data_IF_681655222318
#
_entry.id   IF_681655222318
#
_cell.length_a   1.000
_cell.length_b   1.000
_cell.length_c   1.000
_cell.angle_alpha   90.00
_cell.angle_beta   90.00
_cell.angle_gamma   90.00
#
_symmetry.space_group_name_H-M   'P 1'
#
loop_
_entity.id
_entity.type
_entity.pdbx_description
1 polymer ?
#
# COMPACT_ATOMS: atom_id res chain seq x y z
N UNK A 1 52.20 18.18 -67.44
CA UNK A 1 52.97 18.12 -65.76
C UNK A 1 53.02 16.75 -65.46
N UNK A 2 54.26 16.83 -64.95
CA UNK A 2 53.92 16.88 -62.96
C UNK A 2 52.74 15.59 -62.58
N UNK A 3 52.98 14.41 -62.00
CA UNK A 3 54.06 13.49 -60.75
C UNK A 3 53.08 12.41 -60.67
N UNK A 4 53.81 11.28 -60.17
CA UNK A 4 55.43 11.52 -59.59
C UNK A 4 55.63 10.32 -58.96
N UNK A 5 56.59 9.70 -58.96
CA UNK A 5 57.13 9.00 -58.04
C UNK A 5 56.35 7.55 -57.55
N UNK A 6 56.74 5.79 -56.56
CA UNK A 6 57.82 5.49 -56.34
C UNK A 6 58.65 4.39 -56.52
N UNK A 7 60.18 4.27 -55.93
CA UNK A 7 60.42 3.37 -56.20
C UNK A 7 60.65 2.05 -55.19
N UNK A 8 61.26 0.76 -55.81
CA UNK A 8 61.39 -0.26 -54.95
C UNK A 8 62.25 -0.07 -53.94
N UNK A 9 61.29 -1.16 -52.80
CA UNK A 9 62.56 -1.33 -51.67
C UNK A 9 62.19 -2.98 -51.37
N UNK A 10 63.19 -3.42 -51.17
CA UNK A 10 63.86 -5.07 -50.85
C UNK A 10 63.19 -5.80 -49.52
N UNK A 11 62.40 -7.02 -49.81
CA UNK A 11 61.85 -7.53 -48.55
C UNK A 11 62.69 -8.77 -48.21
N UNK A 12 63.67 -7.92 -47.83
CA UNK A 12 64.95 -8.94 -46.45
C UNK A 12 63.70 -10.21 -45.45
N UNK A 13 63.37 -11.13 -46.41
CA UNK A 13 62.84 -12.14 -45.45
C UNK A 13 63.69 -12.37 -44.19
N UNK A 14 63.14 -12.37 -42.89
CA UNK A 14 63.37 -12.27 -41.68
C UNK A 14 62.99 -13.37 -41.15
N UNK A 15 63.81 -14.30 -41.20
CA UNK A 15 63.38 -15.98 -40.57
C UNK A 15 63.58 -15.79 -39.24
N UNK A 16 62.56 -16.10 -38.74
CA UNK A 16 62.01 -16.14 -36.91
C UNK A 16 63.13 -17.34 -36.68
N UNK A 17 63.55 -16.84 -35.42
CA UNK A 17 64.53 -17.47 -34.64
C UNK A 17 63.38 -18.87 -34.02
N UNK A 18 64.03 -20.24 -33.77
CA UNK A 18 62.78 -20.92 -33.27
C UNK A 18 62.16 -21.25 -31.90
N UNK A 19 63.54 -21.00 -31.44
CA UNK A 19 63.44 -20.67 -29.56
C UNK A 19 62.56 -19.94 -29.20
N UNK A 20 62.64 -18.23 -29.41
CA UNK A 20 62.31 -17.45 -28.81
C UNK A 20 60.20 -17.50 -29.32
N UNK A 21 59.78 -17.73 -31.09
CA UNK A 21 58.57 -18.48 -31.09
C UNK A 21 58.18 -19.54 -30.50
N UNK A 22 58.94 -20.72 -30.35
CA UNK A 22 58.71 -21.86 -29.17
C UNK A 22 57.87 -21.27 -27.77
N UNK A 23 58.75 -20.68 -27.36
CA UNK A 23 58.65 -19.60 -25.72
C UNK A 23 57.21 -18.83 -26.08
N UNK A 24 57.16 -18.36 -26.67
CA UNK A 24 56.32 -17.32 -27.18
C UNK A 24 54.95 -18.15 -26.99
N UNK A 25 54.97 -19.47 -27.94
CA UNK A 25 53.72 -20.26 -28.07
C UNK A 25 53.40 -20.93 -26.73
N UNK A 26 54.56 -21.30 -26.08
CA UNK A 26 54.19 -21.70 -24.70
C UNK A 26 53.55 -20.74 -23.64
N UNK A 27 53.78 -19.43 -23.77
CA UNK A 27 53.18 -18.45 -22.97
C UNK A 27 51.98 -18.15 -23.36
N UNK A 28 51.57 -18.45 -24.82
CA UNK A 28 50.19 -18.21 -25.38
C UNK A 28 49.25 -19.46 -25.04
N UNK A 29 49.87 -20.59 -24.87
CA UNK A 29 49.23 -21.69 -24.71
C UNK A 29 48.86 -21.86 -23.10
N UNK A 30 49.90 -21.58 -22.21
CA UNK A 30 49.69 -21.14 -20.80
C UNK A 30 48.56 -20.34 -20.47
N UNK A 31 48.72 -19.11 -21.17
CA UNK A 31 47.32 -17.96 -20.94
C UNK A 31 46.43 -18.67 -21.71
N UNK A 32 45.93 -19.58 -22.92
CA UNK A 32 44.77 -19.92 -23.09
C UNK A 32 44.21 -21.03 -21.99
N UNK A 33 45.29 -21.99 -21.20
CA UNK A 33 44.80 -22.62 -20.05
C UNK A 33 44.67 -22.41 -18.80
N UNK A 34 44.87 -21.02 -18.47
CA UNK A 34 44.52 -20.31 -17.24
C UNK A 34 43.32 -19.81 -17.79
N UNK A 35 42.40 -19.12 -18.78
CA UNK A 35 42.01 -18.85 -19.01
C UNK A 35 40.67 -19.77 -19.27
N UNK A 36 40.81 -21.15 -19.66
CA UNK A 36 39.95 -22.45 -19.97
C UNK A 36 39.85 -22.72 -18.38
N UNK A 37 40.74 -22.80 -17.40
CA UNK A 37 40.54 -23.17 -15.94
C UNK A 37 39.62 -21.94 -15.25
N UNK A 38 39.99 -20.73 -15.47
CA UNK A 38 39.22 -19.74 -14.83
C UNK A 38 37.64 -19.94 -15.53
N UNK A 39 37.73 -20.64 -16.56
CA UNK A 39 36.15 -21.08 -17.26
C UNK A 39 35.57 -22.31 -16.79
N UNK A 40 36.53 -22.95 -16.61
CA UNK A 40 35.98 -23.60 -16.08
C UNK A 40 35.93 -24.04 -14.20
N UNK A 41 36.07 -23.74 -13.49
CA UNK A 41 35.76 -23.14 -12.42
C UNK A 41 34.43 -22.69 -12.06
N UNK A 42 33.56 -23.03 -11.66
CA UNK A 42 32.17 -22.65 -11.46
C UNK A 42 32.15 -20.90 -10.76
N UNK A 43 32.22 -19.73 -11.86
CA UNK A 43 31.87 -18.75 -11.59
C UNK A 43 30.16 -18.66 -10.72
N UNK A 44 30.71 -18.92 -9.14
CA UNK A 44 29.41 -18.79 -8.63
C UNK A 44 28.87 -16.91 -8.25
N UNK A 45 28.63 -16.70 -9.53
CA UNK A 45 27.98 -15.52 -9.23
C UNK A 45 26.14 -15.22 -10.25
N UNK A 46 26.25 -16.66 -9.91
CA UNK A 46 24.44 -17.01 -9.07
C UNK A 46 24.97 -16.59 -7.72
N UNK A 47 25.17 -15.53 -7.44
CA UNK A 47 24.68 -14.85 -5.87
C UNK A 47 23.49 -15.08 -5.65
N UNK A 48 23.12 -16.02 -5.60
CA UNK A 48 22.05 -16.39 -4.51
C UNK A 48 22.19 -16.04 -3.03
N UNK A 49 22.24 -14.76 -3.42
CA UNK A 49 22.07 -14.41 -1.80
C UNK A 49 20.79 -14.89 -0.89
N UNK A 50 21.22 -16.05 0.18
CA UNK A 50 20.20 -16.72 0.86
C UNK A 50 20.61 -15.24 2.00
N UNK A 51 19.98 -14.19 1.95
CA UNK A 51 19.97 -13.53 2.43
C UNK A 51 19.21 -13.66 3.96
N UNK A 52 19.92 -14.37 4.88
CA UNK A 52 19.16 -14.40 6.59
C UNK A 52 18.43 -12.96 6.67
N UNK A 53 17.49 -13.31 6.92
CA UNK A 53 15.94 -12.03 7.59
C UNK A 53 16.12 -12.39 9.15
N UNK A 54 16.61 -13.27 9.80
CA UNK A 54 16.62 -13.62 11.34
C UNK A 54 17.25 -14.99 11.36
N UNK A 55 17.19 -15.06 12.58
CA UNK A 55 17.78 -16.62 13.20
C UNK A 55 17.29 -16.56 14.65
N UNK A 56 17.76 -17.84 15.17
CA UNK A 56 16.76 -18.64 16.37
C UNK A 56 17.86 -19.81 16.81
N UNK A 57 18.84 -19.21 18.14
CA UNK A 57 19.64 -20.02 17.98
C UNK A 57 20.49 -20.53 17.47
N UNK A 58 21.01 -19.43 16.59
CA UNK A 58 22.13 -19.81 15.36
C UNK A 58 21.39 -20.70 14.48
N UNK A 59 20.16 -21.08 14.35
CA UNK A 59 19.38 -21.32 12.75
C UNK A 59 18.66 -20.01 12.29
N UNK A 60 19.22 -20.11 10.70
CA UNK A 60 19.20 -19.17 10.32
C UNK A 60 17.91 -18.72 9.48
N UNK A 61 16.75 -18.36 9.36
CA UNK A 61 15.63 -17.61 8.63
C UNK A 61 16.41 -16.89 7.09
N UNK A 62 15.92 -18.08 5.87
CA UNK A 62 16.24 -17.46 4.87
C UNK A 62 15.04 -16.64 4.24
N UNK A 63 15.60 -16.09 3.44
CA UNK A 63 14.55 -14.68 2.54
C UNK A 63 13.56 -15.81 1.66
N UNK A 64 14.19 -16.40 1.43
CA UNK A 64 13.69 -17.54 0.22
C UNK A 64 12.64 -18.55 0.98
N UNK A 65 12.44 -18.86 2.04
CA UNK A 65 12.10 -19.38 3.15
C UNK A 65 10.36 -18.64 3.52
N UNK A 66 11.11 -17.22 4.29
CA UNK A 66 9.90 -16.40 4.21
C UNK A 66 8.96 -16.01 2.86
N UNK A 67 9.77 -15.67 1.92
CA UNK A 67 8.71 -15.68 0.79
C UNK A 67 8.12 -16.25 0.01
N UNK A 68 8.51 -17.58 0.23
CA UNK A 68 7.71 -18.87 -0.35
C UNK A 68 6.32 -18.88 0.82
N UNK A 69 6.45 -18.56 2.36
CA UNK A 69 5.88 -18.76 3.06
C UNK A 69 4.66 -18.16 2.98
N UNK A 70 5.39 -16.39 2.26
CA UNK A 70 3.88 -15.47 2.42
C UNK A 70 3.40 -15.57 0.79
N UNK A 71 4.50 -16.16 -0.36
CA UNK A 71 3.56 -16.47 -1.53
C UNK A 71 2.17 -17.58 -1.36
N UNK A 72 2.65 -18.95 -0.34
CA UNK A 72 1.63 -19.82 0.46
C UNK A 72 0.62 -19.30 0.76
N UNK A 73 0.43 -18.08 2.15
CA UNK A 73 -0.46 -17.86 2.57
C UNK A 73 -1.50 -16.48 2.08
N UNK A 74 -0.68 -15.73 0.56
CA UNK A 74 -1.05 -14.85 0.67
C UNK A 74 -1.06 -14.20 -0.96
N UNK A 75 0.15 -15.15 -1.35
CA UNK A 75 -0.06 -14.70 -2.77
C UNK A 75 -1.21 -14.88 -4.03
N UNK A 76 -1.97 -15.89 -4.23
CA UNK A 76 -3.24 -15.63 -4.54
C UNK A 76 -3.95 -14.79 -4.64
N UNK A 77 -4.06 -13.94 -3.40
CA UNK A 77 -5.04 -13.20 -2.93
C UNK A 77 -4.16 -11.88 -3.61
N UNK A 78 -2.74 -11.66 -3.48
CA UNK A 78 -1.95 -10.40 -3.67
C UNK A 78 -2.34 -10.61 -5.50
N UNK A 79 -1.88 -11.59 -5.84
CA UNK A 79 -2.02 -11.64 -7.78
C UNK A 79 -3.72 -11.24 -8.08
N UNK A 80 -4.38 -11.97 -7.51
CA UNK A 80 -5.91 -11.39 -7.94
C UNK A 80 -6.11 -10.21 -8.08
N UNK A 81 -5.92 -9.40 -6.84
CA UNK A 81 -5.90 -7.44 -6.61
C UNK A 81 -5.27 -7.04 -7.68
N UNK A 82 -4.05 -7.84 -8.16
CA UNK A 82 -2.87 -6.69 -8.88
C UNK A 82 -3.83 -7.16 -10.70
N UNK A 83 -3.96 -8.45 -10.86
CA UNK A 83 -4.66 -8.78 -12.18
C UNK A 83 -5.92 -7.90 -12.52
N UNK A 84 -6.67 -7.85 -11.49
CA UNK A 84 -7.95 -7.21 -11.60
C UNK A 84 -7.45 -5.61 -11.69
N UNK A 85 -6.81 -5.14 -11.05
CA UNK A 85 -6.16 -3.56 -11.28
C UNK A 85 -5.74 -3.68 -12.91
N UNK A 86 -4.97 -4.57 -13.21
CA UNK A 86 -4.38 -4.41 -14.76
C UNK A 86 -5.08 -4.57 -15.32
N UNK A 87 -6.59 -5.57 -15.84
CA UNK A 87 -7.33 -5.52 -16.37
C UNK A 87 -8.65 -4.84 -16.64
N UNK A 88 -8.69 -3.26 -15.00
CA UNK A 88 -9.57 -2.32 -15.55
C UNK A 88 -8.46 -1.67 -16.47
N UNK A 89 -6.78 -1.27 -15.83
CA UNK A 89 -6.20 -0.06 -16.29
C UNK A 89 -6.21 -0.48 -18.02
N UNK A 90 -6.22 -1.36 -18.23
CA UNK A 90 -7.00 -2.22 -19.78
C UNK A 90 -7.66 -1.48 -20.65
N UNK A 91 -9.23 -2.01 -19.64
CA UNK A 91 -10.71 -1.59 -19.90
C UNK A 91 -10.70 0.09 -19.96
N UNK A 92 -9.81 0.51 -19.30
CA UNK A 92 -10.19 2.38 -19.15
C UNK A 92 -9.58 2.78 -20.41
N UNK A 93 -8.36 2.19 -20.39
CA UNK A 93 -7.93 3.06 -22.02
C UNK A 93 -8.55 2.15 -23.77
N UNK A 94 -9.08 1.00 -23.85
CA UNK A 94 -10.12 0.62 -24.18
C UNK A 94 -11.42 1.53 -24.28
N UNK A 95 -11.95 1.71 -23.34
CA UNK A 95 -13.53 2.66 -23.24
C UNK A 95 -13.47 3.98 -23.09
N UNK A 96 -12.17 4.52 -23.13
CA UNK A 96 -11.79 5.92 -22.85
C UNK A 96 -12.40 6.78 -21.55
N UNK A 97 -11.86 5.33 -20.61
CA UNK A 97 -12.35 6.07 -19.43
C UNK A 97 -11.74 7.01 -18.76
N UNK A 98 -11.45 7.70 -17.63
CA UNK A 98 -10.75 8.74 -17.28
C UNK A 98 -11.19 8.49 -15.75
N UNK A 99 -9.81 8.61 -14.38
CA UNK A 99 -10.32 8.90 -13.19
C UNK A 99 -9.22 9.62 -12.73
N UNK A 100 -9.76 10.70 -12.30
CA UNK A 100 -8.90 11.90 -11.70
C UNK A 100 -8.21 11.50 -10.83
N UNK A 101 -7.29 11.64 -10.01
CA UNK A 101 -6.98 12.19 -8.76
C UNK A 101 -8.25 12.86 -7.86
N UNK A 102 -8.85 13.85 -8.01
CA UNK A 102 -9.58 14.32 -7.41
C UNK A 102 -11.17 13.38 -6.98
N UNK A 103 -11.29 12.54 -7.87
CA UNK A 103 -12.51 11.53 -7.80
C UNK A 103 -11.89 10.54 -6.79
N UNK A 104 -10.27 10.02 -7.02
CA UNK A 104 -9.54 9.22 -5.60
C UNK A 104 -9.82 9.71 -4.50
N UNK A 105 -9.67 11.42 -4.03
CA UNK A 105 -9.36 11.95 -3.00
C UNK A 105 -10.82 12.00 -2.34
N UNK A 106 -11.85 12.09 -3.13
CA UNK A 106 -13.66 12.21 -3.11
C UNK A 106 -13.84 10.64 -2.53
N UNK A 107 -13.60 9.72 -3.23
CA UNK A 107 -14.14 8.35 -2.57
C UNK A 107 -13.53 7.78 -1.47
N UNK A 108 -11.93 8.30 -1.43
CA UNK A 108 -11.07 7.62 -0.37
C UNK A 108 -11.16 8.38 0.73
N UNK A 109 -11.93 10.08 1.09
CA UNK A 109 -12.84 10.71 1.68
C UNK A 109 -14.04 9.86 2.53
N UNK A 110 -15.10 9.61 1.41
CA UNK A 110 -16.08 9.13 1.60
C UNK A 110 -15.94 7.85 2.39
N UNK A 111 -14.67 6.71 1.69
CA UNK A 111 -14.63 5.47 2.32
C UNK A 111 -14.05 5.61 3.72
N UNK A 112 -13.37 6.84 4.48
CA UNK A 112 -12.91 6.78 5.74
C UNK A 112 -13.46 7.65 6.61
N UNK A 113 -14.78 7.77 5.81
CA UNK A 113 -16.02 8.72 6.73
C UNK A 113 -16.92 7.76 7.23
N UNK A 114 -17.02 6.58 6.35
CA UNK A 114 -17.70 5.40 6.62
C UNK A 114 -17.33 3.79 7.27
N UNK A 115 -16.22 4.05 7.75
CA UNK A 115 -15.20 3.07 8.09
C UNK A 115 -15.24 3.08 9.77
N UNK A 116 -16.22 2.13 10.18
CA UNK A 116 -15.99 2.00 11.70
C UNK A 116 -14.45 1.28 12.14
N UNK A 117 -13.88 1.52 13.32
CA UNK A 117 -12.53 1.17 13.48
C UNK A 117 -12.03 -0.42 13.32
N UNK A 118 -13.06 -1.21 13.04
CA UNK A 118 -13.05 -2.62 13.14
C UNK A 118 -12.39 -2.97 11.77
N UNK A 119 -12.51 -2.22 11.12
CA UNK A 119 -12.05 -2.40 9.23
C UNK A 119 -10.42 -2.33 9.32
N UNK A 120 -9.59 -3.47 9.36
CA UNK A 120 -8.63 -3.74 8.95
C UNK A 120 -7.48 -3.21 7.26
N UNK A 121 -8.55 -3.71 7.31
CA UNK A 121 -8.28 -3.78 5.82
C UNK A 121 -7.33 -2.96 4.93
N UNK A 122 -7.74 -1.26 5.72
CA UNK A 122 -7.58 -0.29 5.27
C UNK A 122 -6.12 0.43 6.22
N UNK A 123 -5.60 -0.31 7.29
CA UNK A 123 -5.63 0.30 8.82
C UNK A 123 -3.99 -0.14 8.57
N UNK A 124 -3.66 -1.12 7.66
CA UNK A 124 -2.35 -1.53 7.72
C UNK A 124 -1.56 -1.35 5.91
N UNK A 125 -2.47 -0.61 5.02
CA UNK A 125 -1.65 -0.89 3.43
C UNK A 125 -1.63 0.34 3.59
N UNK A 126 -0.73 0.63 2.45
CA UNK A 126 -0.21 2.07 1.46
C UNK A 126 -1.53 2.37 1.44
N UNK A 127 -1.01 3.97 1.42
CA UNK A 127 -1.58 4.63 0.88
C UNK A 127 -1.81 4.98 -0.82
N UNK A 128 -0.91 4.08 -1.45
CA UNK A 128 -0.88 3.97 -2.82
C UNK A 128 -1.51 2.87 -2.48
N UNK A 129 -1.62 1.49 -2.21
CA UNK A 129 -2.11 0.74 -2.27
C UNK A 129 -3.73 1.21 -2.44
N UNK A 130 -4.07 1.51 -1.02
CA UNK A 130 -5.73 1.85 -1.41
C UNK A 130 -6.20 3.05 -2.72
N UNK A 131 -5.16 4.09 -2.73
CA UNK A 131 -5.50 4.41 -4.40
C UNK A 131 -5.60 4.22 -5.03
N UNK A 132 -4.56 2.87 -5.44
CA UNK A 132 -4.51 2.07 -6.65
C UNK A 132 -6.17 1.02 -6.66
N UNK A 133 -6.47 0.06 -5.46
CA UNK A 133 -7.46 -0.18 -5.18
C UNK A 133 -9.65 0.34 -5.23
N UNK A 134 -8.93 1.65 -5.34
CA UNK A 134 -10.03 2.83 -5.56
C UNK A 134 -10.63 3.07 -6.76
N UNK A 135 -9.47 3.02 -7.33
CA UNK A 135 -9.05 3.68 -9.00
C UNK A 135 -9.55 2.51 -9.74
N UNK A 136 -9.16 1.41 -9.31
CA UNK A 136 -9.44 -0.02 -10.07
C UNK A 136 -11.27 -0.13 -10.05
N UNK A 137 -11.63 0.08 -8.54
CA UNK A 137 -13.24 -0.02 -8.35
C UNK A 137 -13.79 1.48 -9.15
N UNK A 138 -12.93 2.60 -8.67
CA UNK A 138 -13.47 3.75 -10.31
C UNK A 138 -13.81 3.32 -11.39
N UNK A 139 -12.79 3.20 -11.91
CA UNK A 139 -13.18 2.57 -13.36
C UNK A 139 -14.21 1.26 -13.90
N UNK A 140 -14.37 0.54 -13.44
CA UNK A 140 -15.22 -0.85 -13.26
C UNK A 140 -16.54 -0.15 -12.98
N UNK A 141 -16.99 0.62 -11.85
CA UNK A 141 -18.26 1.97 -11.71
C UNK A 141 -18.84 2.70 -12.94
N UNK A 142 -17.37 3.20 -13.27
CA UNK A 142 -17.57 4.38 -14.88
C UNK A 142 -17.95 3.44 -16.09
N UNK A 143 -17.24 2.08 -16.17
CA UNK A 143 -17.41 1.04 -17.34
C UNK A 143 -19.47 0.57 -16.91
N UNK A 144 -19.57 0.39 -16.16
CA UNK A 144 -20.87 -0.36 -15.89
C UNK A 144 -21.97 0.98 -16.04
N UNK A 145 -21.55 1.87 -15.54
CA UNK A 145 -22.48 2.77 -15.36
C UNK A 145 -22.32 3.75 -17.12
N UNK A 146 -21.81 3.73 -17.82
CA UNK A 146 -21.26 4.26 -19.15
C UNK A 146 -22.65 4.40 -19.68
N UNK A 147 -24.02 3.26 -20.07
CA UNK A 147 -24.92 3.76 -21.10
C UNK A 147 -26.26 3.78 -20.14
N UNK A 148 -26.10 3.77 -19.05
CA UNK A 148 -27.16 4.19 -17.63
C UNK A 148 -27.33 5.69 -17.82
N UNK A 149 -29.03 6.37 -17.77
CA UNK A 149 -29.17 7.70 -18.08
C UNK A 149 -29.68 7.87 -16.80
N UNK A 150 -29.22 8.73 -15.92
CA UNK A 150 -29.77 9.48 -15.26
C UNK A 150 -30.45 10.99 -15.20
N UNK A 151 -31.40 11.35 -14.54
CA UNK A 151 -32.04 12.59 -15.02
C UNK A 151 -31.35 13.64 -13.77
N UNK A 152 -30.95 14.73 -14.31
CA UNK A 152 -30.35 15.94 -13.32
C UNK A 152 -31.34 15.94 -12.03
N UNK A 153 -32.31 16.06 -11.94
CA UNK A 153 -33.45 16.09 -10.88
C UNK A 153 -33.43 14.69 -10.29
N UNK A 154 -33.09 14.39 -10.18
CA UNK A 154 -32.69 12.78 -9.50
C UNK A 154 -31.45 12.88 -8.97
N UNK A 155 -30.45 13.30 -9.15
CA UNK A 155 -28.80 13.74 -8.38
C UNK A 155 -29.03 14.47 -7.98
N UNK A 156 -29.72 15.60 -8.48
CA UNK A 156 -29.69 16.70 -7.55
C UNK A 156 -30.65 16.95 -5.88
N UNK A 157 -31.95 15.86 -6.15
CA UNK A 157 -32.49 15.52 -5.29
C UNK A 157 -32.32 14.45 -4.20
N UNK A 158 -31.39 13.72 -4.73
CA UNK A 158 -30.31 12.57 -4.17
C UNK A 158 -29.33 13.46 -3.56
N UNK A 159 -28.21 14.78 -3.64
CA UNK A 159 -27.76 15.33 -2.80
C UNK A 159 -28.00 16.05 -1.46
N UNK A 160 -30.01 16.74 -2.23
CA UNK A 160 -30.47 17.25 -1.09
C UNK A 160 -30.91 16.81 -0.19
N UNK A 161 -31.06 15.35 -0.60
CA UNK A 161 -31.43 14.61 0.67
C UNK A 161 -30.51 14.00 1.54
N UNK A 162 -29.34 13.79 0.88
CA UNK A 162 -28.09 13.10 1.65
C UNK A 162 -26.93 13.81 1.66
N UNK A 163 -26.78 15.44 1.91
CA UNK A 163 -26.14 16.39 2.18
C UNK A 163 -25.29 15.84 3.26
N UNK A 164 -26.02 15.07 4.13
CA UNK A 164 -25.03 14.86 5.35
C UNK A 164 -23.52 13.40 5.14
N UNK A 165 -24.15 12.74 4.54
CA UNK A 165 -22.92 11.85 3.67
C UNK A 165 -21.34 12.61 2.75
N UNK A 166 -22.18 13.56 2.70
CA UNK A 166 -21.14 14.95 1.36
C UNK A 166 -20.07 15.70 2.39
N UNK A 167 -20.73 16.03 3.95
CA UNK A 167 -20.23 16.93 4.84
C UNK A 167 -19.59 15.93 5.64
N UNK A 168 -18.32 15.70 5.71
CA UNK A 168 -17.21 14.95 6.49
C UNK A 168 -16.67 15.06 7.27
N UNK A 169 -17.14 15.35 8.94
CA UNK A 169 -16.53 15.90 10.14
C UNK A 169 -14.75 15.51 9.99
N UNK A 170 -14.28 16.66 10.58
CA UNK A 170 -12.90 16.17 10.76
C UNK A 170 -12.99 15.04 11.45
N UNK A 171 -11.88 13.90 11.61
CA UNK A 171 -11.60 12.77 12.38
C UNK A 171 -10.34 12.15 12.69
N UNK A 172 -10.01 11.74 13.87
CA UNK A 172 -8.83 11.52 14.31
C UNK A 172 -8.76 9.69 14.85
N UNK A 173 -7.27 9.61 14.04
CA UNK A 173 -7.13 8.43 14.03
C UNK A 173 -6.86 7.95 16.29
N UNK A 174 -7.70 7.31 17.04
CA UNK A 174 -7.25 7.41 18.21
C UNK A 174 -7.15 5.88 18.87
N UNK A 175 -6.24 6.16 19.65
CA UNK A 175 -5.51 5.76 20.45
C UNK A 175 -6.18 5.61 22.46
N UNK A 176 -6.95 4.66 22.75
CA UNK A 176 -7.05 5.04 23.97
C UNK A 176 -6.70 3.68 25.31
N UNK A 177 -6.70 4.31 26.37
CA UNK A 177 -6.03 3.58 27.45
C UNK A 177 -7.00 3.65 28.39
N UNK A 178 -8.10 3.03 28.65
CA UNK A 178 -9.44 2.63 29.85
C UNK A 178 -8.74 2.75 30.97
N UNK A 179 -8.94 2.95 32.01
CA UNK A 179 -8.11 2.75 33.09
C UNK A 179 -9.31 3.02 34.84
N UNK A 180 -9.46 2.28 35.55
CA UNK A 180 -10.57 2.11 36.98
C UNK A 180 -10.40 3.57 37.49
N UNK A 181 -9.19 3.96 38.15
CA UNK A 181 -8.98 4.56 39.01
C UNK A 181 -8.27 6.25 38.53
N UNK A 182 -8.19 6.77 38.79
CA UNK A 182 -7.17 8.48 38.52
C UNK A 182 -5.36 7.77 39.16
N UNK A 183 -5.59 6.93 39.66
CA UNK A 183 -4.09 6.96 40.29
C UNK A 183 -3.08 6.72 39.21
N UNK A 184 -3.88 5.44 38.73
CA UNK A 184 -3.21 4.32 37.29
C UNK A 184 -3.05 5.26 36.12
N UNK A 185 -4.64 6.21 35.93
CA UNK A 185 -4.51 7.07 34.85
C UNK A 185 -3.14 7.88 35.10
N UNK A 186 -2.44 8.87 36.63
CA UNK A 186 -1.50 9.84 36.29
C UNK A 186 -0.60 8.84 36.48
N UNK A 187 -0.51 7.71 36.55
CA UNK A 187 1.14 6.29 36.18
C UNK A 187 1.28 6.36 34.95
N UNK A 188 0.23 5.88 34.36
CA UNK A 188 0.18 5.85 32.99
C UNK A 188 0.43 7.22 31.93
N UNK A 189 0.19 8.03 32.21
CA UNK A 189 0.89 9.54 31.74
C UNK A 189 2.13 10.06 32.55
N UNK A 190 2.80 9.67 33.31
CA UNK A 190 3.94 9.49 33.89
C UNK A 190 4.70 9.19 32.81
N UNK A 191 4.43 7.93 32.87
CA UNK A 191 5.01 6.45 32.06
C UNK A 191 5.03 7.09 30.32
N UNK A 192 4.39 7.37 30.17
CA UNK A 192 4.27 8.18 28.50
C UNK A 192 5.31 9.08 28.70
N UNK A 193 5.41 10.03 29.64
CA UNK A 193 6.30 11.29 29.81
C UNK A 193 7.60 10.98 29.71
N UNK A 194 7.73 9.79 30.39
CA UNK A 194 9.37 9.23 30.94
C UNK A 194 9.77 7.98 29.39
N UNK A 195 8.73 8.10 28.40
CA UNK A 195 9.54 7.78 27.36
C UNK A 195 8.46 6.16 26.90
N UNK A 196 7.65 5.92 27.36
CA UNK A 196 6.99 4.05 27.30
C UNK A 196 6.01 4.36 26.23
N UNK A 197 5.98 3.76 25.35
CA UNK A 197 5.21 2.82 24.45
C UNK A 197 3.86 3.00 24.44
N UNK A 198 2.89 4.07 24.08
CA UNK A 198 1.01 3.83 24.51
C UNK A 198 0.93 2.72 23.80
N UNK A 199 0.94 2.24 22.94
CA UNK A 199 0.61 0.78 22.42
C UNK A 199 0.82 0.33 23.71
N UNK A 200 2.28 -0.38 24.48
CA UNK A 200 2.48 -0.83 25.06
C UNK A 200 1.93 -0.92 26.58
N UNK A 201 1.51 0.17 27.65
CA UNK A 201 0.82 0.72 28.13
C UNK A 201 -0.92 0.10 27.71
N UNK A 202 -1.35 0.45 26.84
CA UNK A 202 -2.61 0.20 26.50
C UNK A 202 -2.75 -1.16 26.57
N UNK A 203 -1.83 -2.66 25.82
CA UNK A 203 -1.74 -3.56 26.20
C UNK A 203 -1.94 -4.23 27.48
N UNK A 204 -0.95 -3.60 28.62
CA UNK A 204 -0.70 -3.90 29.69
C UNK A 204 -1.64 -3.56 31.11
N UNK A 205 -2.31 -1.86 31.02
CA UNK A 205 -2.83 -1.65 31.80
C UNK A 205 -4.00 -1.37 31.57
N UNK A 206 -4.54 -0.92 30.05
CA UNK A 206 -5.86 -0.51 29.75
C UNK A 206 -6.93 -1.50 30.21
N UNK A 207 -8.34 -1.38 30.57
CA UNK A 207 -9.56 -2.23 31.30
C UNK A 207 -10.13 -2.88 30.17
N UNK A 208 -10.39 -2.16 28.99
CA UNK A 208 -10.97 -2.48 27.64
C UNK A 208 -9.96 -3.72 27.01
N UNK A 209 -10.28 -4.67 27.01
CA UNK A 209 -9.47 -5.96 26.37
C UNK A 209 -9.94 -5.75 24.72
N UNK A 210 -10.73 -5.38 24.61
CA UNK A 210 -10.80 -5.22 22.97
C UNK A 210 -9.55 -4.17 22.21
N UNK A 211 -9.83 -2.99 22.68
CA UNK A 211 -8.77 -1.82 22.04
C UNK A 211 -7.63 -2.08 22.71
N UNK A 212 -7.46 -2.79 23.87
CA UNK A 212 -6.01 -3.11 24.19
C UNK A 212 -5.14 -4.57 23.41
N UNK A 213 -5.91 -5.05 23.01
CA UNK A 213 -5.55 -5.91 22.39
C UNK A 213 -4.80 -5.12 21.19
N UNK A 214 -5.07 -4.47 20.64
CA UNK A 214 -4.62 -3.42 19.33
C UNK A 214 -3.71 -2.38 19.61
N UNK A 215 -3.58 -2.70 21.30
CA UNK A 215 -2.72 -0.99 21.01
C UNK A 215 -2.99 0.08 21.96
N UNK A 216 -4.63 -0.25 22.19
CA UNK A 216 -5.63 1.09 22.57
C UNK A 216 -6.07 1.35 21.21
N UNK A 217 -5.85 1.05 20.25
CA UNK A 217 -6.45 1.82 18.92
C UNK A 217 -8.44 1.47 18.80
N UNK A 218 -8.81 2.19 18.49
CA UNK A 218 -10.62 2.63 18.69
C UNK A 218 -11.07 3.29 16.94
N UNK A 219 -9.95 3.68 16.56
CA UNK A 219 -10.36 3.94 14.99
C UNK A 219 -10.27 5.40 14.51
N UNK A 220 -10.77 5.56 13.24
CA UNK A 220 -11.34 7.23 13.44
C UNK A 220 -12.24 7.76 14.39
N UNK A 221 -12.59 8.43 14.91
CA UNK A 221 -13.50 9.43 16.03
C UNK A 221 -13.71 10.66 15.74
N UNK A 222 -14.99 10.92 15.40
CA UNK A 222 -15.30 12.37 15.42
C UNK A 222 -16.35 12.93 16.41
N UNK A 223 -16.58 14.38 16.39
CA UNK A 223 -17.37 15.04 17.40
C UNK A 223 -18.68 14.46 17.10
N UNK A 224 -19.14 13.44 16.24
CA UNK A 224 -20.68 12.89 16.47
C UNK A 224 -20.35 11.33 16.74
N UNK A 225 -19.41 10.95 17.30
CA UNK A 225 -19.02 9.53 16.99
C UNK A 225 -20.19 8.93 18.45
N UNK A 226 -21.21 8.62 18.22
CA UNK A 226 -22.20 8.25 19.08
C UNK A 226 -21.71 6.77 20.51
N UNK A 227 -20.43 5.89 19.88
CA UNK A 227 -19.67 5.09 20.33
C UNK A 227 -18.69 5.78 21.07
N UNK A 228 -17.93 6.66 21.46
CA UNK A 228 -17.27 7.47 22.22
C UNK A 228 -17.98 8.37 23.44
N UNK A 229 -17.44 8.68 24.33
CA UNK A 229 -17.27 8.98 25.52
C UNK A 229 -17.05 10.49 25.02
N UNK A 230 -17.94 11.85 25.07
CA UNK A 230 -17.57 13.07 25.04
C UNK A 230 -16.91 13.52 25.35
N UNK A 231 -16.24 13.71 26.39
CA UNK A 231 -14.74 13.68 27.11
C UNK A 231 -13.71 13.35 26.57
N UNK A 232 -13.67 12.48 25.58
CA UNK A 232 -12.66 11.51 24.90
C UNK A 232 -13.12 12.54 23.49
N UNK A 233 -14.11 12.92 22.80
CA UNK A 233 -14.66 13.21 21.45
C UNK A 233 -14.21 14.87 21.96
N UNK A 234 -14.34 15.66 22.59
CA UNK A 234 -13.90 16.96 22.89
C UNK A 234 -12.63 17.40 23.57
N UNK A 235 -11.69 16.24 23.42
CA UNK A 235 -10.56 16.69 23.67
C UNK A 235 -9.75 16.25 22.17
N UNK A 236 -9.71 15.35 21.61
CA UNK A 236 -9.18 15.66 20.09
C UNK A 236 -8.70 16.72 19.39
N UNK A 237 -9.33 17.62 19.63
CA UNK A 237 -9.17 18.43 18.17
C UNK A 237 -8.20 19.42 19.04
N UNK A 238 -7.49 19.35 20.43
CA UNK A 238 -6.39 19.98 20.81
C UNK A 238 -5.24 19.31 20.69
N UNK A 239 -5.39 18.13 20.32
CA UNK A 239 -4.21 16.94 20.12
C UNK A 239 -3.42 16.75 19.25
N UNK A 240 -2.01 16.49 19.53
CA UNK A 240 -1.25 16.78 17.82
C UNK A 240 -1.02 15.34 17.56
N UNK A 241 -0.93 14.81 16.42
CA UNK A 241 -0.25 13.20 15.60
C UNK A 241 0.79 13.04 16.62
N UNK A 242 1.01 11.81 17.67
CA UNK A 242 2.03 11.48 18.39
C UNK A 242 1.73 12.05 19.09
N UNK A 243 0.71 12.53 20.08
CA UNK A 243 0.58 13.35 21.35
C UNK A 243 -0.93 12.51 22.54
N UNK A 244 -0.49 12.63 23.40
CA UNK A 244 -1.81 12.49 24.28
C UNK A 244 -2.24 13.22 25.31
N UNK A 245 -3.32 13.32 25.73
CA UNK A 245 -3.91 14.01 26.56
C UNK A 245 -3.36 14.03 28.02
N UNK A 246 -4.05 14.77 29.44
CA UNK A 246 -4.32 14.56 29.73
C UNK A 246 -5.69 13.46 30.58
N UNK A 247 -5.15 13.30 31.56
CA UNK A 247 -6.15 11.71 32.23
C UNK A 247 -7.84 12.72 32.40
N UNK A 248 -8.46 12.29 31.35
CA UNK A 248 -9.91 12.57 31.17
C UNK A 248 -11.02 11.49 32.17
N UNK A 249 -11.78 12.17 32.69
CA UNK A 249 -12.98 11.38 33.14
C UNK A 249 -14.01 11.29 32.36
N UNK A 250 -14.60 10.18 32.16
CA UNK A 250 -15.27 9.92 31.39
C UNK A 250 -17.05 9.68 31.95
N UNK A 251 -18.21 9.72 31.50
CA UNK A 251 -19.24 9.71 31.96
C UNK A 251 -20.27 8.62 33.24
N UNK A 252 -19.20 7.41 32.81
CA UNK A 252 -19.09 6.05 33.25
C UNK A 252 -18.81 5.92 34.53
N UNK A 253 -17.83 6.96 34.60
CA UNK A 253 -16.66 6.86 36.15
C UNK A 253 -15.26 6.51 36.09
N UNK A 254 -15.15 6.02 34.54
CA UNK A 254 -13.64 5.56 34.65
C UNK A 254 -12.75 6.64 34.19
N UNK A 255 -12.02 6.46 33.69
CA UNK A 255 -10.60 7.04 33.56
C UNK A 255 -9.90 6.75 31.92
N UNK A 256 -9.59 7.83 31.40
CA UNK A 256 -9.07 7.89 30.19
C UNK A 256 -7.76 8.33 29.86
N UNK A 257 -6.89 8.02 28.97
CA UNK A 257 -5.66 8.83 28.50
C UNK A 257 -5.98 8.13 26.89
N UNK A 258 -6.22 9.18 26.37
CA UNK A 258 -5.84 8.92 24.59
C UNK A 258 -4.85 9.78 24.05
N UNK A 259 -4.72 9.10 23.07
CA UNK A 259 -3.57 9.33 22.03
C UNK A 259 -4.41 10.25 20.24
N UNK A 260 -4.24 11.01 19.66
CA UNK A 260 -4.29 10.79 18.17
C UNK A 260 -3.20 10.85 17.53
N UNK A 261 -2.92 9.72 16.81
CA UNK A 261 -2.03 9.35 15.74
C UNK A 261 -1.89 10.18 14.33
N UNK A 262 -3.08 9.89 13.67
CA UNK A 262 -3.60 10.49 12.40
C UNK A 262 -4.59 12.05 12.43
N UNK A 263 -4.70 13.28 11.79
CA UNK A 263 -5.94 13.75 11.61
C UNK A 263 -6.41 13.72 10.50
N UNK A 264 -7.32 12.99 10.03
CA UNK A 264 -8.25 13.37 8.78
C UNK A 264 -9.08 14.92 8.48
N UNK A 265 -8.91 15.85 8.18
CA UNK A 265 -9.17 16.55 8.01
C UNK A 265 -11.06 16.74 7.45
N UNK A 266 -11.80 17.41 8.35
CA UNK A 266 -12.96 17.09 7.76
C UNK A 266 -12.82 17.86 6.18
N UNK A 267 -13.96 17.66 5.43
CA UNK A 267 -14.03 17.92 3.59
C UNK A 267 -15.79 18.04 3.53
N UNK A 268 -15.82 19.51 3.14
CA UNK A 268 -17.59 19.58 2.71
C UNK A 268 -17.81 19.68 1.01
N UNK A 269 -18.34 18.51 0.38
CA UNK A 269 -18.15 18.39 -0.95
C UNK A 269 -19.99 19.44 -1.08
N UNK A 270 -19.44 20.07 -1.93
CA UNK A 270 -21.29 20.57 -2.69
C UNK A 270 -21.44 19.72 -3.91
N UNK A 271 -23.08 19.80 -4.23
CA UNK A 271 -23.29 19.50 -5.43
C UNK A 271 -22.14 18.71 -6.58
N UNK A 272 -21.97 19.95 -7.14
CA UNK A 272 -20.84 20.30 -8.51
C UNK A 272 -19.25 19.12 -8.30
N UNK A 273 -18.93 19.08 -6.56
CA UNK A 273 -18.23 18.55 -6.30
C UNK A 273 -18.58 16.88 -6.26
N UNK A 274 -19.32 16.33 -6.27
CA UNK A 274 -20.59 15.13 -6.12
C UNK A 274 -21.14 14.48 -7.19
N UNK A 275 -21.51 15.60 -7.96
CA UNK A 275 -22.55 15.26 -9.28
C UNK A 275 -22.03 13.95 -9.93
N UNK A 276 -20.93 13.79 -10.85
CA UNK A 276 -20.58 12.67 -11.26
C UNK A 276 -20.11 11.41 -10.42
N UNK A 277 -20.19 11.60 -9.28
CA UNK A 277 -20.38 10.25 -8.07
C UNK A 277 -21.93 9.82 -8.09
N UNK A 278 -22.53 11.41 -7.45
CA UNK A 278 -23.78 10.47 -7.54
C UNK A 278 -24.80 9.74 -8.55
N UNK A 279 -24.54 10.37 -9.66
CA UNK A 279 -24.54 9.43 -11.09
C UNK A 279 -24.28 7.87 -11.07
N UNK A 280 -23.01 7.92 -11.04
CA UNK A 280 -22.37 6.35 -10.80
C UNK A 280 -23.62 5.94 -9.86
N UNK A 281 -23.44 6.20 -8.48
CA UNK A 281 -24.02 5.48 -7.70
C UNK A 281 -25.60 5.21 -7.94
N UNK A 282 -26.12 6.32 -8.23
CA UNK A 282 -27.99 5.87 -8.90
C UNK A 282 -27.82 5.19 -10.15
N UNK A 283 -26.74 5.33 -11.19
CA UNK A 283 -26.41 3.91 -11.94
C UNK A 283 -26.32 2.59 -11.74
N UNK A 284 -25.15 2.27 -10.67
CA UNK A 284 -25.04 1.08 -10.52
C UNK A 284 -26.02 0.71 -9.92
N UNK A 285 -27.35 1.50 -8.59
CA UNK A 285 -28.46 0.68 -8.00
C UNK A 285 -29.67 0.48 -9.20
N UNK A 286 -29.47 0.66 -10.43
CA UNK A 286 -29.74 -0.05 -11.78
C UNK A 286 -29.63 -1.29 -11.85
N UNK A 287 -28.69 -1.58 -11.55
CA UNK A 287 -27.85 -2.85 -12.39
C UNK A 287 -28.82 -3.71 -11.14
N UNK A 288 -28.86 -5.61 -11.81
CA UNK A 288 -29.22 -6.29 -11.45
C UNK A 288 -29.20 -6.89 -10.97
N UNK A 289 -27.61 -6.97 -10.69
CA UNK A 289 -26.65 -7.88 -10.49
C UNK A 289 -25.19 -7.14 -10.13
N UNK A 290 -24.18 -7.46 -8.87
CA UNK A 290 -23.10 -7.31 -8.92
C UNK A 290 -21.81 -7.50 -9.49
N UNK A 291 -21.73 -6.43 -10.66
CA UNK A 291 -20.58 -6.95 -11.38
C UNK A 291 -18.93 -7.16 -10.69
N UNK A 292 -18.33 -7.65 -10.78
CA UNK A 292 -16.55 -7.39 -10.51
C UNK A 292 -16.04 -7.55 -11.55
N UNK A 293 -14.32 -6.98 -11.66
CA UNK A 293 -13.36 -7.04 -12.28
C UNK A 293 -13.30 -8.51 -12.91
N UNK A 294 -13.55 -9.09 -12.31
CA UNK A 294 -13.18 -10.90 -13.16
C UNK A 294 -14.00 -11.59 -14.38
N UNK A 295 -15.36 -10.36 -14.40
CA UNK A 295 -16.54 -10.51 -15.34
C UNK A 295 -15.80 -9.93 -16.83
N UNK A 296 -14.42 -9.31 -16.89
CA UNK A 296 -13.96 -8.94 -17.90
C UNK A 296 -12.47 -9.71 -17.78
N UNK A 297 -12.51 -10.66 -17.70
CA UNK A 297 -10.93 -11.29 -17.56
C UNK A 297 -11.07 -11.65 -19.48
N UNK A 298 -12.13 -12.61 -19.46
CA UNK A 298 -12.37 -13.01 -20.68
C UNK A 298 -11.92 -12.15 -21.89
N UNK A 299 -12.89 -10.61 -21.35
CA UNK A 299 -12.64 -9.56 -22.41
C UNK A 299 -11.14 -9.01 -23.06
N UNK A 300 -10.03 -9.44 -21.80
CA UNK A 300 -8.80 -8.98 -21.56
C UNK A 300 -7.57 -9.76 -21.86
N UNK A 301 -8.11 -11.19 -22.08
CA UNK A 301 -7.02 -12.73 -22.33
C UNK A 301 -6.25 -12.36 -21.24
N UNK A 302 -7.40 -12.35 -20.06
CA UNK A 302 -6.32 -12.10 -18.67
C UNK A 302 -5.75 -13.69 -18.55
N UNK A 303 -5.01 -14.35 -18.26
CA UNK A 303 -3.99 -15.81 -17.61
C UNK A 303 -3.27 -14.93 -16.37
N UNK A 304 -3.84 -16.07 -15.48
CA UNK A 304 -2.93 -16.14 -14.70
C UNK A 304 -2.52 -17.03 -13.60
N UNK A 305 -1.42 -17.82 -12.81
CA UNK A 305 -1.11 -18.94 -12.90
C UNK A 305 -1.64 -20.02 -11.92
N UNK A 306 -2.84 -19.18 -11.08
CA UNK A 306 -3.76 -19.45 -9.56
C UNK A 306 -4.92 -20.38 -10.53
N UNK A 307 -5.19 -20.39 -11.87
CA UNK A 307 -6.22 -20.93 -12.90
C UNK A 307 -6.26 -22.26 -12.73
N UNK A 308 -6.99 -22.87 -12.26
CA UNK A 308 -7.54 -24.65 -12.15
C UNK A 308 -7.69 -25.18 -13.57
N UNK A 309 -6.65 -25.87 -13.65
CA UNK A 309 -6.69 -27.03 -15.11
C UNK A 309 -8.06 -27.81 -14.79
#
# INVERSE_FOLDING_TARGET
>A
MKSTRDNVSDQQKRRLKTKPVLLMLGVLLLGNVLWLIAWLIPNDQTANTTEEVASVDGEAILKEQWMAQMESMYGKEVLLEMVNAQVMEVAAKKYDIKVSDQEIDLELALVRSTQDGSDTSFQSSDEEVIRQKIRSRLILEKVLAKDIVIEEDATKSYYDNNKNLYNIPTSYRTNVIYLKNAGEAKEVVNELNNGSSFEGLARERSVDASSASLGGDIGYVSEGTDSVDPAITSALPSLKPGKWSDVLTLKDGRFAVVQVDTVFKGQSFSYSDVEDHIHRELALDQLPQSVTQEAFWDEFDAEWFYSEK
#
